data_IF_257356338038
#
_entry.id   IF_257356338038
#
_cell.length_a   1.000
_cell.length_b   1.000
_cell.length_c   1.000
_cell.angle_alpha   90.00
_cell.angle_beta   90.00
_cell.angle_gamma   90.00
#
_symmetry.space_group_name_H-M   'P 1'
#
loop_
_entity.id
_entity.type
_entity.pdbx_description
1 polymer ?
#
# COMPACT_ATOMS: atom_id res chain seq x y z
N UNK A 1 -1.97 28.36 3.68
CA UNK A 1 -0.90 27.00 2.60
C UNK A 1 0.23 27.92 3.10
N UNK A 2 0.18 29.93 2.37
CA UNK A 2 1.25 30.89 2.49
C UNK A 2 2.47 30.06 3.42
N UNK A 3 2.24 30.32 4.83
CA UNK A 3 3.63 29.72 5.71
C UNK A 3 4.48 28.98 5.24
N UNK A 4 3.81 27.96 4.71
CA UNK A 4 4.49 26.15 4.20
C UNK A 4 5.41 26.94 2.97
N UNK A 5 4.52 27.64 2.05
CA UNK A 5 5.60 28.18 0.94
C UNK A 5 6.42 29.14 1.29
N UNK A 6 6.51 30.08 2.24
CA UNK A 6 7.41 30.67 2.95
C UNK A 6 8.26 30.56 3.52
N UNK A 7 8.08 29.25 4.45
CA UNK A 7 9.14 28.53 5.07
C UNK A 7 9.53 27.85 4.06
N UNK A 8 9.24 27.09 3.38
CA UNK A 8 10.09 26.50 1.98
C UNK A 8 11.10 27.32 1.06
N UNK A 9 10.78 28.45 0.82
CA UNK A 9 11.73 29.71 0.19
C UNK A 9 12.85 29.67 1.12
N UNK A 10 12.51 30.09 2.45
CA UNK A 10 13.38 30.73 3.44
C UNK A 10 14.32 29.52 3.94
N UNK A 11 14.28 28.52 3.57
CA UNK A 11 14.98 27.36 4.05
C UNK A 11 15.95 26.71 2.92
N UNK A 12 15.89 27.80 1.91
CA UNK A 12 16.43 27.03 0.71
C UNK A 12 16.10 26.16 -0.15
N UNK A 13 14.85 26.09 -0.39
CA UNK A 13 14.07 25.06 -1.04
C UNK A 13 14.21 23.93 -0.40
N UNK A 14 14.48 23.36 0.60
CA UNK A 14 14.83 21.82 1.21
C UNK A 14 13.66 21.21 1.43
N UNK A 15 13.15 20.34 0.35
CA UNK A 15 12.26 18.81 0.01
C UNK A 15 11.83 18.49 1.17
N UNK A 16 13.51 18.02 1.54
CA UNK A 16 13.00 17.14 3.38
C UNK A 16 12.20 17.32 4.30
N UNK A 17 12.79 18.62 4.64
CA UNK A 17 12.18 19.59 5.72
C UNK A 17 10.53 20.02 5.49
N UNK A 18 10.34 20.16 4.13
CA UNK A 18 8.47 20.69 3.96
C UNK A 18 8.04 19.50 3.68
N UNK A 19 8.67 17.78 3.49
CA UNK A 19 7.68 17.20 3.80
C UNK A 19 7.56 16.88 5.19
N UNK A 20 8.79 16.59 5.82
CA UNK A 20 8.80 16.94 7.47
C UNK A 20 7.33 17.15 7.46
N UNK A 21 7.76 18.73 7.52
CA UNK A 21 6.54 19.50 8.10
C UNK A 21 4.94 19.01 7.97
N UNK A 22 4.87 18.65 6.18
CA UNK A 22 3.80 18.35 6.51
C UNK A 22 2.81 17.18 7.40
N UNK A 23 4.16 16.02 6.93
CA UNK A 23 3.79 14.60 7.89
C UNK A 23 3.67 14.45 9.09
N UNK A 24 4.51 15.35 9.38
CA UNK A 24 4.63 15.81 11.12
C UNK A 24 3.49 17.25 11.65
N UNK A 25 2.88 17.72 10.43
CA UNK A 25 1.72 18.50 10.49
C UNK A 25 0.80 17.70 12.00
N UNK A 26 -0.59 18.38 12.63
CA UNK A 26 -1.50 17.77 13.68
C UNK A 26 -2.61 17.45 12.80
N UNK A 27 -2.75 18.01 11.39
CA UNK A 27 -3.51 17.37 10.27
C UNK A 27 -3.47 15.94 9.87
N UNK A 28 -2.15 16.33 8.77
CA UNK A 28 -1.77 15.32 8.56
C UNK A 28 -2.08 13.81 9.51
N UNK A 29 -1.29 14.13 10.81
CA UNK A 29 -1.52 13.06 11.84
C UNK A 29 -3.18 12.65 12.90
N UNK A 30 -3.94 13.25 12.38
CA UNK A 30 -5.28 13.08 12.60
C UNK A 30 -5.74 11.65 12.51
N UNK A 31 -6.75 11.45 13.46
CA UNK A 31 -7.06 9.73 13.47
C UNK A 31 -8.13 9.63 12.44
N UNK A 32 -8.13 8.69 11.40
CA UNK A 32 -9.44 8.31 10.16
C UNK A 32 -10.37 7.62 10.94
N UNK A 33 -10.37 7.85 12.03
CA UNK A 33 -11.83 7.13 12.37
C UNK A 33 -12.93 8.36 12.20
N UNK A 34 -14.40 7.46 11.42
CA UNK A 34 -15.24 8.21 11.49
C UNK A 34 -16.79 8.13 12.36
N UNK A 35 -17.06 9.33 13.31
CA UNK A 35 -18.32 9.12 13.85
C UNK A 35 -19.58 9.39 13.19
N UNK A 36 -20.74 8.99 13.74
CA UNK A 36 -21.27 9.25 12.68
C UNK A 36 -22.21 11.08 12.33
N UNK A 37 -21.49 11.89 13.67
CA UNK A 37 -21.63 13.43 13.61
C UNK A 37 -20.64 13.83 12.96
N UNK A 38 -19.69 13.40 12.49
CA UNK A 38 -18.74 13.99 11.54
C UNK A 38 -19.04 13.29 10.32
N UNK A 39 -19.50 12.17 10.30
CA UNK A 39 -19.95 11.82 8.86
C UNK A 39 -20.78 12.69 8.34
N UNK A 40 -22.04 13.25 8.98
CA UNK A 40 -22.99 13.78 8.69
C UNK A 40 -22.41 15.25 8.45
N UNK A 41 -21.45 15.71 8.90
CA UNK A 41 -20.73 17.23 8.79
C UNK A 41 -20.03 17.66 7.57
N UNK A 42 -19.40 16.49 7.53
CA UNK A 42 -18.15 16.41 6.53
C UNK A 42 -18.07 15.50 5.93
N UNK A 43 -19.14 14.77 4.92
CA UNK A 43 -18.86 13.22 4.29
C UNK A 43 -17.95 12.99 3.46
N UNK A 44 -17.14 14.16 2.50
CA UNK A 44 -16.12 13.88 1.84
C UNK A 44 -15.34 14.42 2.33
N UNK A 45 -14.86 15.25 3.67
CA UNK A 45 -13.61 15.00 4.32
C UNK A 45 -12.94 16.69 3.64
N UNK A 46 -14.00 17.56 3.10
CA UNK A 46 -13.51 18.63 2.95
C UNK A 46 -12.72 19.48 3.67
N UNK A 47 -13.23 19.79 4.87
CA UNK A 47 -12.77 20.67 5.91
C UNK A 47 -11.69 19.65 6.99
N UNK A 48 -11.71 19.01 6.94
CA UNK A 48 -10.14 18.47 7.29
C UNK A 48 -10.49 18.06 8.58
N UNK A 49 -12.01 17.11 8.64
CA UNK A 49 -12.15 16.86 10.19
C UNK A 49 -11.84 15.91 10.63
N UNK A 50 -11.09 14.70 9.46
CA UNK A 50 -10.45 13.70 10.32
C UNK A 50 -9.53 13.31 9.12
N UNK A 51 -8.03 12.58 9.32
CA UNK A 51 -7.42 12.02 8.84
C UNK A 51 -8.15 11.33 7.49
N UNK A 52 -7.23 11.77 6.45
CA UNK A 52 -7.59 10.74 5.11
C UNK A 52 -7.70 8.84 5.26
N UNK A 53 -8.43 8.75 4.45
CA UNK A 53 -8.39 7.07 4.69
C UNK A 53 -8.02 6.61 3.25
N UNK A 54 -6.62 6.04 3.68
CA UNK A 54 -6.28 5.35 2.15
C UNK A 54 -6.31 3.70 1.41
N UNK A 55 -7.26 3.42 0.48
CA UNK A 55 -7.18 1.88 0.22
C UNK A 55 -6.24 1.11 0.11
N UNK A 56 -5.76 0.65 0.83
CA UNK A 56 -4.06 -0.21 0.34
C UNK A 56 -3.98 -1.41 -0.31
N UNK A 57 -3.78 -1.27 -1.20
CA UNK A 57 -3.56 -2.61 -2.29
C UNK A 57 -3.29 -3.79 -1.72
N UNK A 58 -3.79 -4.81 -2.24
CA UNK A 58 -3.62 -6.42 -1.70
C UNK A 58 -2.69 -6.62 -1.58
N UNK A 59 -1.42 -6.32 -2.13
CA UNK A 59 0.26 -6.48 -2.01
C UNK A 59 0.69 -5.84 -0.49
N UNK A 60 0.14 -4.75 -0.13
CA UNK A 60 0.54 -4.01 0.79
C UNK A 60 -0.30 -5.16 2.24
N UNK A 61 -1.86 -5.08 1.99
CA UNK A 61 -2.30 -6.30 2.92
C UNK A 61 -1.60 -7.61 2.76
N UNK A 62 -1.34 -8.26 1.95
CA UNK A 62 -0.75 -9.46 2.28
C UNK A 62 1.10 -9.53 2.94
N UNK A 63 1.91 -8.02 2.46
CA UNK A 63 2.80 -7.89 3.17
C UNK A 63 2.88 -7.61 4.58
N UNK A 64 1.81 -6.79 4.74
CA UNK A 64 1.75 -6.48 6.46
C UNK A 64 1.27 -7.97 7.42
N UNK A 65 0.76 -8.05 6.45
CA UNK A 65 -0.02 -9.64 7.42
C UNK A 65 1.12 -10.52 7.80
N UNK A 66 1.73 -10.62 6.49
CA UNK A 66 3.19 -11.40 6.74
C UNK A 66 4.30 -11.01 7.96
N UNK A 67 4.49 -9.71 7.60
CA UNK A 67 5.29 -8.67 8.35
C UNK A 67 5.10 -9.00 9.51
N UNK A 68 3.55 -8.47 10.32
CA UNK A 68 2.83 -9.15 11.85
C UNK A 68 2.73 -10.37 11.97
N UNK A 69 2.81 -11.31 11.24
CA UNK A 69 3.05 -12.30 11.80
C UNK A 69 4.71 -13.19 11.80
N UNK A 70 5.25 -12.31 11.87
CA UNK A 70 7.02 -12.82 11.33
C UNK A 70 7.01 -14.16 10.76
N UNK A 71 6.32 -13.81 9.43
CA UNK A 71 6.57 -14.84 8.50
C UNK A 71 7.32 -14.51 7.29
N UNK A 72 7.02 -13.37 6.87
CA UNK A 72 7.72 -12.35 5.93
C UNK A 72 9.12 -12.32 5.87
N UNK A 73 9.46 -13.38 4.67
CA UNK A 73 10.99 -13.63 4.45
C UNK A 73 11.48 -12.09 2.80
N UNK A 74 12.52 -11.22 4.09
CA UNK A 74 12.63 -10.58 3.69
C UNK A 74 14.18 -10.05 2.25
N UNK A 75 14.33 -11.41 1.97
CA UNK A 75 15.44 -11.43 1.02
C UNK A 75 15.19 -10.58 0.02
N UNK A 76 16.32 -9.96 -0.43
CA UNK A 76 15.97 -8.97 -1.72
C UNK A 76 16.33 -9.60 -2.75
N UNK A 77 15.72 -9.30 -4.23
CA UNK A 77 16.23 -10.00 -5.73
C UNK A 77 15.58 -11.30 -5.88
N UNK A 78 16.56 -12.16 -6.79
CA UNK A 78 16.04 -13.57 -7.33
C UNK A 78 15.14 -13.97 -7.67
N UNK A 79 15.00 -14.95 -8.49
CA UNK A 79 13.23 -15.12 -9.28
C UNK A 79 12.25 -14.98 -8.42
N UNK A 80 10.96 -14.40 -9.41
CA UNK A 80 9.81 -14.41 -8.95
C UNK A 80 9.35 -15.71 -8.50
N UNK A 81 8.32 -15.56 -7.17
CA UNK A 81 7.87 -16.69 -6.35
C UNK A 81 6.21 -16.90 -7.04
N UNK A 82 5.80 -17.80 -6.61
CA UNK A 82 4.33 -18.09 -6.52
C UNK A 82 3.56 -18.84 -5.72
N UNK A 83 3.13 -17.64 -4.60
CA UNK A 83 2.57 -18.31 -3.37
C UNK A 83 1.18 -18.37 -3.31
N UNK A 84 0.43 -19.16 -2.53
CA UNK A 84 -1.03 -19.29 -2.58
C UNK A 84 -1.87 -18.27 -3.25
N UNK A 85 -2.97 -19.19 -4.40
CA UNK A 85 -3.39 -18.36 -4.38
C UNK A 85 -5.01 -19.48 -5.00
N UNK A 86 -6.02 -18.80 -4.41
CA UNK A 86 -7.24 -19.26 -4.89
C UNK A 86 -7.38 -20.45 -6.51
N UNK A 87 -7.62 -21.62 -6.38
CA UNK A 87 -7.91 -22.43 -7.43
C UNK A 87 -8.92 -21.81 -8.47
N UNK A 88 -8.15 -22.32 -9.80
CA UNK A 88 -9.27 -21.65 -11.21
C UNK A 88 -8.92 -20.16 -11.59
N UNK A 89 -7.98 -19.67 -10.87
CA UNK A 89 -7.45 -18.05 -11.11
C UNK A 89 -6.72 -17.74 -12.73
N UNK A 90 -5.90 -18.51 -12.64
CA UNK A 90 -5.44 -18.90 -14.22
C UNK A 90 -5.96 -19.53 -15.85
N UNK A 91 -7.41 -19.97 -15.60
CA UNK A 91 -7.90 -20.99 -16.26
C UNK A 91 -8.53 -19.43 -16.85
N UNK A 92 -9.13 -18.63 -16.41
CA UNK A 92 -9.93 -17.91 -16.92
C UNK A 92 -9.05 -16.86 -18.04
N UNK A 93 -7.46 -16.79 -17.87
CA UNK A 93 -6.61 -15.71 -18.63
C UNK A 93 -6.13 -16.57 -20.07
N UNK A 94 -6.49 -18.04 -20.16
CA UNK A 94 -5.92 -18.89 -21.07
C UNK A 94 -6.16 -18.34 -22.07
N UNK A 95 -6.11 -17.67 -22.95
CA UNK A 95 -5.78 -17.93 -24.58
C UNK A 95 -5.24 -18.61 -25.18
N UNK A 96 -5.76 -19.92 -25.40
CA UNK A 96 -5.34 -20.94 -26.41
C UNK A 96 -3.86 -22.26 -25.78
N UNK A 97 -3.49 -21.57 -24.48
CA UNK A 97 -2.41 -22.33 -23.65
C UNK A 97 -2.35 -21.96 -22.18
N UNK A 98 -2.94 -22.59 -21.37
CA UNK A 98 -3.38 -22.73 -20.08
C UNK A 98 -1.78 -22.42 -19.49
N UNK A 99 -1.08 -21.44 -19.15
CA UNK A 99 0.19 -21.33 -17.81
C UNK A 99 -0.45 -22.06 -16.93
N UNK A 100 0.08 -23.27 -16.19
CA UNK A 100 -0.56 -23.83 -15.13
C UNK A 100 0.09 -23.04 -14.15
N UNK A 101 -0.75 -22.54 -12.98
CA UNK A 101 0.18 -22.12 -12.02
C UNK A 101 0.88 -23.03 -11.19
N UNK A 102 1.61 -23.82 -10.69
CA UNK A 102 2.62 -24.35 -9.80
C UNK A 102 2.73 -23.70 -8.46
N UNK A 103 1.92 -23.68 -8.06
CA UNK A 103 2.66 -23.03 -6.40
C UNK A 103 3.67 -23.46 -5.89
N UNK A 104 4.93 -22.70 -5.89
CA UNK A 104 6.07 -22.65 -4.73
C UNK A 104 6.07 -23.60 -3.67
N UNK A 105 6.35 -23.30 -2.67
CA UNK A 105 6.74 -24.13 -1.21
C UNK A 105 7.84 -23.60 -0.40
N UNK A 106 7.62 -23.44 0.84
CA UNK A 106 8.46 -23.49 1.61
C UNK A 106 8.69 -21.66 1.73
N UNK A 107 10.00 -21.33 1.94
CA UNK A 107 9.95 -19.58 2.72
C UNK A 107 9.42 -18.78 0.82
N UNK A 108 9.50 -19.41 -0.18
CA UNK A 108 9.02 -19.03 -1.61
C UNK A 108 7.69 -18.76 -1.35
N UNK A 109 6.86 -19.18 -0.11
CA UNK A 109 5.29 -18.65 0.14
C UNK A 109 4.91 -16.91 0.62
N UNK A 110 6.65 -16.78 1.04
CA UNK A 110 5.99 -15.72 2.43
C UNK A 110 7.39 -14.61 1.76
N UNK A 111 7.76 -14.49 1.00
CA UNK A 111 8.87 -13.56 0.17
C UNK A 111 7.50 -12.41 -0.32
N UNK A 112 7.82 -11.27 -0.04
CA UNK A 112 7.40 -9.45 -0.82
C UNK A 112 6.29 -9.78 -1.53
N UNK A 113 5.29 -9.37 -1.61
CA UNK A 113 4.59 -9.33 -2.66
C UNK A 113 5.19 -8.83 -4.32
N UNK A 114 5.76 -8.35 -3.68
CA UNK A 114 6.89 -7.58 -4.85
C UNK A 114 7.74 -8.79 -5.58
N UNK A 115 8.22 -9.55 -5.44
CA UNK A 115 8.77 -10.91 -5.96
C UNK A 115 7.53 -11.81 -6.24
N UNK A 116 6.49 -11.65 -6.77
CA UNK A 116 5.61 -12.45 -6.78
C UNK A 116 5.22 -12.55 -7.94
N UNK A 117 4.44 -13.70 -9.17
CA UNK A 117 4.72 -13.58 -10.63
C UNK A 117 3.03 -13.04 -10.66
N UNK A 118 2.89 -11.87 -11.13
CA UNK A 118 1.42 -11.55 -11.65
C UNK A 118 0.69 -11.93 -12.98
N UNK A 119 -0.33 -12.66 -13.49
CA UNK A 119 -0.75 -11.94 -14.51
C UNK A 119 -1.24 -10.89 -14.59
N UNK A 120 -1.02 -9.96 -15.42
CA UNK A 120 -2.10 -8.88 -16.15
C UNK A 120 -2.58 -9.22 -17.34
N UNK A 121 -4.19 -9.22 -17.84
CA UNK A 121 -4.41 -9.60 -19.19
C UNK A 121 -4.25 -7.81 -19.54
N UNK A 122 -3.82 -7.77 -20.69
CA UNK A 122 -4.23 -6.48 -21.78
C UNK A 122 -5.59 -6.69 -22.42
#
# INVERSE_FOLDING_TARGET
LDWLAVDFRESGWNIKRMLKNIVMSHTYRQSSRVTPELWQRDPENRLLARGARFRLQGEFIRDQALAVSGLLNDRMGGPGVKPYQPPGLWAEVGLGGNPKFVQDHGEALYRRSLYTYWKRSA
#
